data_IF_225574526383
#
_entry.id   IF_225574526383
#
_cell.length_a   1.000
_cell.length_b   1.000
_cell.length_c   1.000
_cell.angle_alpha   90.00
_cell.angle_beta   90.00
_cell.angle_gamma   90.00
#
_symmetry.space_group_name_H-M   'P 1'
#
loop_
_entity.id
_entity.type
_entity.pdbx_description
1 polymer ?
#
# COMPACT_ATOMS: atom_id res chain seq x y z
N UNK A 1 22.48 -18.25 2.38
CA UNK A 1 21.08 -18.08 1.92
C UNK A 1 20.70 -18.43 0.52
N UNK A 2 20.06 -19.54 0.64
CA UNK A 2 19.63 -19.96 -0.44
C UNK A 2 18.14 -19.45 -1.04
N UNK A 3 17.67 -19.64 -2.62
CA UNK A 3 16.83 -18.45 -2.69
C UNK A 3 15.53 -19.04 -2.30
N UNK A 4 15.31 -20.46 -1.48
CA UNK A 4 13.77 -20.51 -0.80
C UNK A 4 14.24 -20.18 0.28
N UNK A 5 15.20 -19.61 0.83
CA UNK A 5 15.12 -19.17 2.59
C UNK A 5 14.30 -17.31 2.24
N UNK A 6 14.96 -16.87 0.99
CA UNK A 6 14.88 -15.33 0.51
C UNK A 6 13.30 -14.92 0.53
N UNK A 7 13.28 -15.97 -0.81
CA UNK A 7 11.66 -16.18 -0.83
C UNK A 7 10.27 -15.99 0.60
N UNK A 8 11.02 -17.08 1.73
CA UNK A 8 9.71 -17.74 2.66
C UNK A 8 9.96 -15.69 3.56
N UNK A 9 11.20 -15.32 3.61
CA UNK A 9 11.25 -13.86 4.35
C UNK A 9 10.33 -12.72 3.72
N UNK A 10 10.19 -12.82 2.57
CA UNK A 10 9.64 -11.57 1.61
C UNK A 10 8.34 -12.28 2.15
N UNK A 11 7.88 -13.37 1.61
CA UNK A 11 6.28 -13.83 1.68
C UNK A 11 6.02 -13.25 3.36
N UNK A 12 6.49 -13.71 4.46
CA UNK A 12 6.52 -13.16 5.87
C UNK A 12 5.99 -11.72 6.11
N UNK A 13 7.14 -11.02 5.44
CA UNK A 13 6.83 -9.43 5.66
C UNK A 13 5.43 -9.07 4.91
N UNK A 14 5.41 -9.84 3.56
CA UNK A 14 4.00 -8.88 3.09
C UNK A 14 2.84 -9.67 3.90
N UNK A 15 2.69 -10.77 4.70
CA UNK A 15 1.63 -11.12 5.24
C UNK A 15 1.45 -10.09 6.63
N UNK A 16 2.40 -9.98 7.11
CA UNK A 16 2.10 -8.94 8.29
C UNK A 16 1.60 -7.79 7.78
N UNK A 17 2.28 -7.10 6.59
CA UNK A 17 2.09 -5.79 6.31
C UNK A 17 0.03 -5.72 6.06
N UNK A 18 0.05 -6.85 5.37
CA UNK A 18 -1.63 -6.97 5.38
C UNK A 18 -2.35 -7.05 6.52
N UNK A 19 -1.58 -7.82 7.44
CA UNK A 19 -2.91 -7.84 8.60
C UNK A 19 -2.67 -6.49 9.46
N UNK A 20 -2.06 -5.58 9.17
CA UNK A 20 -1.81 -4.16 9.31
C UNK A 20 -2.74 -3.29 8.85
N UNK A 21 -3.04 -3.40 7.41
CA UNK A 21 -3.65 -2.56 6.58
C UNK A 21 -5.36 -2.70 6.90
N UNK A 22 -5.96 -1.43 6.93
CA UNK A 22 -7.35 -1.38 7.68
C UNK A 22 -8.19 -0.44 6.70
N UNK A 23 -9.14 -0.94 6.46
CA UNK A 23 -9.83 0.04 5.98
C UNK A 23 -10.19 1.21 6.32
N UNK A 24 -10.22 2.32 5.37
CA UNK A 24 -10.51 3.80 5.92
C UNK A 24 -8.87 4.76 6.29
N UNK A 25 -7.96 3.75 6.27
CA UNK A 25 -6.83 4.59 6.87
C UNK A 25 -6.24 5.48 5.79
N UNK A 26 -5.48 6.61 6.24
CA UNK A 26 -4.87 7.48 5.27
C UNK A 26 -3.91 6.72 4.78
N UNK A 27 -3.68 7.05 3.36
CA UNK A 27 -2.68 6.54 2.35
C UNK A 27 -1.73 8.29 2.66
N UNK A 28 -0.63 8.16 3.01
CA UNK A 28 0.62 8.53 2.74
C UNK A 28 1.89 8.41 1.30
N UNK A 29 2.20 9.09 0.60
CA UNK A 29 3.59 9.08 0.08
C UNK A 29 4.52 9.32 0.89
N UNK A 30 5.71 8.90 0.64
CA UNK A 30 7.35 9.24 1.52
C UNK A 30 7.59 10.87 2.00
N UNK A 31 7.06 11.81 1.17
CA UNK A 31 6.96 13.09 1.38
C UNK A 31 5.79 13.05 2.58
N UNK A 32 4.92 12.25 2.76
CA UNK A 32 3.75 12.84 3.44
C UNK A 32 2.74 13.34 3.42
N UNK A 33 2.67 13.51 1.87
CA UNK A 33 1.58 13.86 1.43
C UNK A 33 0.36 12.95 1.31
N UNK A 34 -1.16 13.44 1.28
CA UNK A 34 -2.19 12.45 1.15
C UNK A 34 -2.55 11.87 -0.07
N UNK A 35 -2.29 10.85 -0.75
CA UNK A 35 -2.27 9.69 -1.90
C UNK A 35 -4.28 9.26 -1.89
N UNK A 36 -4.36 9.27 -0.79
CA UNK A 36 -6.09 8.57 -0.82
C UNK A 36 -6.43 7.84 0.43
N UNK A 37 -7.03 7.38 0.81
CA UNK A 37 -7.70 6.70 1.52
C UNK A 37 -7.97 4.85 1.23
N UNK A 38 -7.57 3.83 2.08
CA UNK A 38 -7.59 2.22 2.23
C UNK A 38 -9.05 2.62 1.98
N UNK A 39 -9.41 1.54 0.70
CA UNK A 39 -11.10 1.35 0.58
C UNK A 39 -11.09 -0.18 0.98
N UNK A 40 -10.22 -0.97 0.45
CA UNK A 40 -9.51 -2.30 0.71
C UNK A 40 -8.27 -3.58 0.27
N UNK A 41 -8.45 -4.14 1.30
CA UNK A 41 -6.86 -4.96 0.41
C UNK A 41 -7.55 -6.02 -0.36
N UNK A 42 -7.08 -6.26 -1.38
CA UNK A 42 -7.16 -7.16 -2.53
C UNK A 42 -6.39 -7.72 -2.19
N UNK A 43 -5.35 -8.63 -1.56
CA UNK A 43 -4.32 -9.56 -2.01
C UNK A 43 -2.84 -8.98 -1.50
N UNK A 44 -2.46 -8.68 -2.70
CA UNK A 44 -1.36 -7.55 -2.85
C UNK A 44 -1.53 -6.36 -3.07
N UNK A 45 -2.58 -6.21 -3.57
CA UNK A 45 -3.36 -4.56 -4.47
C UNK A 45 -3.94 -4.22 -3.24
N UNK A 46 -3.35 -2.57 -2.75
CA UNK A 46 -4.37 -2.06 -2.04
C UNK A 46 -5.31 -1.14 -2.72
N UNK A 47 -6.53 -1.09 -2.56
CA UNK A 47 -7.75 -0.23 -3.77
C UNK A 47 -7.98 1.76 -2.07
N UNK A 48 -8.14 2.08 -3.33
CA UNK A 48 -8.41 3.20 -2.56
C UNK A 48 -10.08 4.01 -2.98
N UNK A 49 -10.11 4.67 -2.11
CA UNK A 49 -11.67 5.04 -1.90
C UNK A 49 -11.74 6.04 -3.12
N UNK A 50 -12.90 5.85 -3.95
CA UNK A 50 -13.03 6.31 -5.17
C UNK A 50 -13.37 7.94 -5.19
N UNK A 51 -13.86 8.16 -4.05
CA UNK A 51 -13.90 9.80 -3.80
C UNK A 51 -13.28 10.84 -4.14
N UNK A 52 -12.00 11.00 -3.89
CA UNK A 52 -11.03 11.76 -4.15
C UNK A 52 -9.73 12.27 -5.09
N UNK A 53 -9.71 11.33 -6.30
CA UNK A 53 -9.16 11.92 -7.40
C UNK A 53 -9.61 10.55 -8.92
N UNK A 54 -10.33 11.75 -9.66
CA UNK A 54 -10.08 11.20 -10.83
C UNK A 54 -11.30 9.95 -11.03
N UNK A 55 -12.04 10.08 -12.27
CA UNK A 55 -12.71 9.48 -12.91
C UNK A 55 -12.26 8.46 -13.85
N UNK A 56 -11.93 7.22 -13.76
CA UNK A 56 -12.04 6.18 -14.76
C UNK A 56 -10.73 5.16 -14.97
N UNK A 57 -9.55 6.03 -13.58
CA UNK A 57 -8.48 4.70 -13.63
C UNK A 57 -9.04 3.71 -12.53
N UNK A 58 -8.64 2.50 -12.30
CA UNK A 58 -7.84 1.45 -11.45
C UNK A 58 -7.38 1.90 -10.03
N UNK A 59 -7.52 2.87 -9.22
CA UNK A 59 -6.77 3.40 -8.35
C UNK A 59 -6.21 2.14 -7.40
N UNK A 60 -5.42 1.86 -7.62
CA UNK A 60 -4.92 0.05 -6.69
C UNK A 60 -3.44 0.75 -6.55
N UNK A 61 -2.95 0.28 -5.56
CA UNK A 61 -1.07 0.30 -4.86
C UNK A 61 -1.26 -1.19 -4.72
N UNK A 62 -0.06 -1.31 -4.95
CA UNK A 62 1.24 -2.73 -4.55
C UNK A 62 1.54 -2.31 -3.51
N UNK A 63 1.58 -3.35 -2.52
CA UNK A 63 1.94 -3.94 -1.41
C UNK A 63 3.26 -3.74 -1.45
N UNK A 64 3.77 -3.90 -2.32
CA UNK A 64 5.89 -3.82 -2.37
C UNK A 64 5.96 -2.12 -2.24
N UNK A 65 5.14 -1.08 -2.71
CA UNK A 65 5.35 0.12 -2.77
C UNK A 65 5.29 0.69 -1.36
N UNK A 66 4.50 -0.30 0.03
CA UNK A 66 4.32 0.27 0.96
C UNK A 66 5.58 -0.27 1.72
N UNK A 67 6.19 1.13 2.21
CA UNK A 67 7.20 0.87 3.37
C UNK A 67 6.49 0.29 4.94
N UNK A 68 5.66 1.20 5.56
CA UNK A 68 5.05 1.10 6.90
C UNK A 68 4.02 0.98 7.13
N UNK A 69 2.99 0.53 7.86
CA UNK A 69 1.73 0.50 8.23
C UNK A 69 1.90 0.87 10.08
N UNK A 70 1.22 1.97 10.42
CA UNK A 70 0.26 2.36 11.98
C UNK A 70 -1.06 2.68 12.02
N UNK A 71 -1.03 3.01 13.10
CA UNK A 71 -2.54 4.04 13.83
C UNK A 71 -2.93 4.78 12.63
N UNK A 72 -2.24 5.66 12.45
CA UNK A 72 -1.99 6.50 11.79
C UNK A 72 -2.44 6.75 10.13
N UNK A 73 -2.17 5.50 9.02
CA UNK A 73 -1.82 5.49 8.14
C UNK A 73 -0.92 4.49 7.30
N UNK A 74 -1.32 4.38 6.20
CA UNK A 74 -0.19 3.30 5.44
C UNK A 74 0.90 4.44 4.97
N UNK A 75 2.09 4.23 4.92
CA UNK A 75 3.44 4.94 4.34
C UNK A 75 3.72 4.29 3.16
N UNK A 76 4.64 5.02 1.78
CA UNK A 76 4.42 4.68 0.99
C UNK A 76 6.00 4.49 1.26
N UNK A 77 6.77 3.95 0.18
CA UNK A 77 8.42 4.22 0.21
C UNK A 77 8.48 4.67 -1.26
N UNK A 78 7.57 5.72 -2.35
CA UNK A 78 7.69 6.04 -3.42
C UNK A 78 6.87 7.48 -3.36
N UNK A 79 6.69 8.62 -3.78
CA UNK A 79 5.98 9.70 -3.87
C UNK A 79 4.54 9.54 -4.90
N UNK A 80 3.65 10.25 -4.72
CA UNK A 80 2.99 9.94 -5.40
C UNK A 80 2.83 10.53 -7.15
N UNK A 81 3.68 11.33 -7.71
CA UNK A 81 4.09 11.10 -8.74
C UNK A 81 4.88 10.27 -9.54
N UNK A 82 5.21 9.13 -8.66
CA UNK A 82 6.10 7.77 -9.25
C UNK A 82 5.02 6.52 -9.15
N UNK A 83 3.80 6.84 -8.62
CA UNK A 83 2.52 5.95 -8.38
C UNK A 83 2.03 6.01 -9.89
N UNK A 84 1.93 4.69 -10.54
CA UNK A 84 1.21 4.73 -11.40
C UNK A 84 -0.11 3.67 -11.38
N UNK A 85 -1.00 4.93 -11.59
CA UNK A 85 -2.70 4.48 -11.43
C UNK A 85 -3.13 4.12 -13.18
#
# INVERSE_FOLDING_TARGET
MSNQEMRAMEQTLGTELRAKIVEHLPIKDLDGEHVGTVDRLEGDQIRLTKTEAMEGKDHSLKLSDVRSVDDLGVYLSKRQSELHF
#
